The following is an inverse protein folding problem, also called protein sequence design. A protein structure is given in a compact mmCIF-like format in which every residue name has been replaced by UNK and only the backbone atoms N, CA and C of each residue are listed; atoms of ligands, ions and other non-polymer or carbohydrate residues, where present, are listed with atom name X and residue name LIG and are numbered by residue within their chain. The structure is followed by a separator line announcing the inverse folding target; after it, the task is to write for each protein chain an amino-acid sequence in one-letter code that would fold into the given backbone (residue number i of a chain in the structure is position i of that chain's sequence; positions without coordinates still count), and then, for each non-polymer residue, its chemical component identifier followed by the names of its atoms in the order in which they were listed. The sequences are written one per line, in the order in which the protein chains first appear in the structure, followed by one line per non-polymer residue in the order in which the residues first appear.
data_IF_726456441563
#
_entry.id   IF_726456441563
#
_cell.length_a   1.000
_cell.length_b   1.000
_cell.length_c   1.000
_cell.angle_alpha   90.00
_cell.angle_beta   90.00
_cell.angle_gamma   90.00
#
_symmetry.space_group_name_H-M   'P 1'
#
loop_
_entity.id
_entity.type
_entity.pdbx_description
1 polymer ?
#
# COMPACT_ATOMS: atom_id res chain seq x y z
N UNK A 1 -10.13 1.47 19.73
CA UNK A 1 -9.50 1.05 18.58
C UNK A 1 -9.39 -0.60 18.77
N UNK A 2 -9.90 -1.52 17.20
CA UNK A 2 -10.23 -3.07 17.29
C UNK A 2 -11.38 -2.97 17.65
N UNK A 3 -12.34 -2.58 17.05
CA UNK A 3 -14.06 -2.50 17.74
C UNK A 3 -14.49 -3.61 16.84
N UNK A 4 -14.35 -3.91 14.90
CA UNK A 4 -15.00 -4.37 14.15
C UNK A 4 -14.72 -5.77 14.13
N UNK A 5 -14.95 -6.85 14.17
CA UNK A 5 -14.63 -8.12 13.20
C UNK A 5 -14.37 -8.07 11.52
N UNK A 6 -13.28 -8.48 10.98
CA UNK A 6 -12.83 -7.81 9.78
C UNK A 6 -13.56 -9.43 8.66
N UNK A 7 -14.31 -10.12 9.38
CA UNK A 7 -15.12 -11.18 8.20
C UNK A 7 -16.45 -10.64 7.90
N UNK A 8 -17.16 -10.01 9.08
CA UNK A 8 -18.17 -8.93 8.67
C UNK A 8 -18.17 -8.04 7.44
N UNK A 9 -17.16 -7.47 7.10
CA UNK A 9 -16.75 -6.37 6.25
C UNK A 9 -15.88 -6.94 4.98
N UNK A 10 -15.02 -7.98 5.16
CA UNK A 10 -13.95 -8.26 4.13
C UNK A 10 -13.96 -9.80 3.83
N UNK A 11 -14.08 -9.91 2.23
CA UNK A 11 -14.17 -11.55 1.93
C UNK A 11 -12.47 -11.65 1.41
N UNK A 12 -11.94 -12.61 2.67
CA UNK A 12 -10.26 -12.61 2.27
C UNK A 12 -10.17 -14.07 0.67
N UNK A 13 -9.31 -13.11 -0.14
CA UNK A 13 -8.65 -14.00 -1.23
C UNK A 13 -7.95 -14.58 -0.94
N UNK A 14 -7.95 -15.96 -1.54
CA UNK A 14 -7.42 -16.79 -1.18
C UNK A 14 -6.47 -17.07 -2.84
N UNK A 15 -4.83 -17.46 -2.35
CA UNK A 15 -4.08 -17.22 -3.11
C UNK A 15 -4.19 -18.32 -4.53
N UNK A 16 -4.61 -17.88 -5.83
CA UNK A 16 -5.38 -18.48 -6.55
C UNK A 16 -3.66 -19.69 -7.37
N UNK A 17 -4.83 -20.43 -7.75
CA UNK A 17 -3.69 -21.64 -8.60
C UNK A 17 -2.86 -21.42 -9.58
N UNK A 18 -2.65 -19.95 -9.95
CA UNK A 18 -2.54 -19.32 -11.33
C UNK A 18 -2.18 -18.19 -10.79
N UNK A 19 -0.91 -17.30 -11.41
CA UNK A 19 -0.24 -16.09 -10.90
C UNK A 19 -0.69 -14.97 -11.43
N UNK A 20 -2.03 -14.89 -11.47
CA UNK A 20 -3.43 -14.24 -11.97
C UNK A 20 -4.63 -14.15 -11.22
N UNK A 21 -5.76 -13.15 -11.30
CA UNK A 21 -6.66 -12.74 -10.46
C UNK A 21 -7.62 -12.15 -10.91
N UNK A 22 -9.01 -12.03 -11.14
CA UNK A 22 -9.68 -10.75 -11.99
C UNK A 22 -10.48 -10.12 -11.00
N UNK A 23 -10.23 -9.24 -11.51
CA UNK A 23 -10.91 -8.18 -10.11
C UNK A 23 -12.44 -7.75 -11.05
N UNK A 24 -13.29 -7.91 -10.25
CA UNK A 24 -14.87 -7.99 -10.68
C UNK A 24 -14.92 -6.37 -10.46
N UNK A 25 -15.99 -5.92 -11.91
CA UNK A 25 -16.39 -4.52 -11.78
C UNK A 25 -16.98 -4.20 -10.83
N UNK A 26 -16.98 -2.72 -10.13
CA UNK A 26 -16.99 -2.30 -9.49
C UNK A 26 -17.15 -3.02 -7.73
N UNK A 27 -15.99 -4.01 -7.90
CA UNK A 27 -15.30 -4.19 -6.14
C UNK A 27 -14.13 -3.53 -6.07
N UNK A 28 -13.90 -3.30 -4.52
CA UNK A 28 -12.92 -2.92 -4.26
C UNK A 28 -12.28 -3.87 -3.07
N UNK A 29 -11.11 -3.88 -3.35
CA UNK A 29 -10.14 -4.80 -2.87
C UNK A 29 -8.95 -4.13 -2.50
N UNK A 30 -8.23 -4.96 -1.35
CA UNK A 30 -7.23 -4.91 -0.50
C UNK A 30 -6.03 -5.40 -1.61
N UNK A 31 -5.02 -4.60 -1.92
CA UNK A 31 -3.57 -5.56 -2.26
C UNK A 31 -2.60 -5.14 -1.84
N UNK A 32 -1.33 -5.94 -2.01
CA UNK A 32 0.16 -5.47 -1.75
C UNK A 32 0.68 -5.33 -2.79
N UNK A 33 2.13 -4.53 -2.48
CA UNK A 33 2.94 -4.57 -3.49
C UNK A 33 4.07 -5.81 -3.73
N UNK A 34 4.26 -6.16 -4.23
CA UNK A 34 5.44 -7.16 -4.40
C UNK A 34 6.85 -6.66 -3.72
N UNK A 35 7.50 -5.45 -3.75
CA UNK A 35 8.84 -4.83 -3.84
C UNK A 35 8.38 -4.37 -2.37
N UNK A 36 8.89 -3.67 -1.44
CA UNK A 36 9.39 -2.69 -0.17
C UNK A 36 10.19 -1.71 -0.09
N UNK A 37 9.67 -0.66 -0.33
CA UNK A 37 10.19 0.50 -0.03
C UNK A 37 10.80 1.20 0.78
N UNK A 38 11.56 1.94 1.11
CA UNK A 38 12.26 2.86 2.52
C UNK A 38 11.82 4.30 1.75
N UNK A 39 12.02 5.14 2.92
CA UNK A 39 11.93 6.66 2.55
C UNK A 39 12.77 7.12 3.57
N UNK A 40 13.86 7.62 3.24
CA UNK A 40 15.10 8.43 3.89
C UNK A 40 14.14 9.49 4.87
N UNK A 41 14.73 9.81 6.13
CA UNK A 41 14.14 10.51 6.42
C UNK A 41 14.44 12.44 6.07
N UNK A 42 15.01 12.14 5.04
CA UNK A 42 15.40 13.66 4.03
C UNK A 42 14.51 13.70 3.10
N UNK A 43 13.68 12.44 2.83
CA UNK A 43 12.22 12.94 1.46
C UNK A 43 10.85 12.69 2.02
N UNK A 44 10.19 13.00 1.49
CA UNK A 44 8.98 12.44 1.49
C UNK A 44 8.61 11.62 -0.21
N UNK A 45 7.96 10.89 0.20
CA UNK A 45 7.20 10.13 -1.37
C UNK A 45 6.23 9.89 -1.52
N UNK A 46 5.51 9.81 -2.96
CA UNK A 46 4.01 9.62 -2.93
C UNK A 46 3.83 8.65 -4.40
N UNK A 47 2.91 8.07 -4.11
CA UNK A 47 2.21 7.16 -4.97
C UNK A 47 1.39 8.13 -6.12
N UNK A 48 2.56 7.31 -7.64
CA UNK A 48 2.15 8.27 -8.75
C UNK A 48 1.69 7.25 -9.65
N UNK A 49 0.72 7.40 -10.43
CA UNK A 49 -0.33 6.75 -11.10
C UNK A 49 1.22 6.20 -12.41
N UNK A 50 1.02 5.10 -12.35
CA UNK A 50 1.98 4.44 -13.52
C UNK A 50 1.71 4.98 -15.43
N UNK A 51 0.35 4.61 -15.69
CA UNK A 51 -0.23 5.24 -16.53
C UNK A 51 -1.38 5.36 -16.76
N UNK A 52 -2.33 6.27 -17.62
CA UNK A 52 -3.55 6.84 -17.50
C UNK A 52 -4.31 5.44 -18.69
N UNK A 53 -3.82 4.88 -19.35
CA UNK A 53 -4.47 3.92 -19.66
C UNK A 53 -4.58 2.76 -18.94
N UNK A 54 -4.11 2.57 -18.09
CA UNK A 54 -4.68 1.47 -16.69
C UNK A 54 -6.05 2.33 -15.82
N UNK A 55 -6.82 3.15 -16.69
CA UNK A 55 -7.77 3.52 -15.93
C UNK A 55 -9.30 3.02 -15.67
N UNK A 56 -8.91 1.79 -15.49
CA UNK A 56 -10.03 0.73 -15.04
C UNK A 56 -9.38 0.67 -14.01
N UNK A 57 -7.90 0.08 -13.77
CA UNK A 57 -7.61 -0.22 -11.74
C UNK A 57 -7.01 1.70 -11.23
N UNK A 58 -8.05 2.21 -10.20
CA UNK A 58 -7.95 2.86 -9.74
C UNK A 58 -7.20 2.54 -8.10
N UNK A 59 -5.57 3.01 -8.45
CA UNK A 59 -5.34 2.72 -6.70
C UNK A 59 -5.98 3.82 -6.43
N UNK A 60 -7.02 3.72 -5.67
CA UNK A 60 -7.76 4.59 -5.05
C UNK A 60 -6.96 4.76 -3.39
N UNK A 61 -6.91 6.72 -3.30
CA UNK A 61 -6.11 7.18 -1.82
C UNK A 61 -4.73 7.04 -2.34
N UNK A 62 -4.13 7.91 -3.73
CA UNK A 62 -2.92 8.10 -3.59
C UNK A 62 -2.20 8.69 -2.89
N UNK A 63 -1.51 8.49 -1.50
CA UNK A 63 -0.65 8.66 -0.82
C UNK A 63 0.82 9.32 -0.43
N UNK A 64 0.83 10.15 0.77
CA UNK A 64 2.04 10.28 0.70
C UNK A 64 3.29 9.38 1.48
N UNK A 65 4.49 8.77 1.27
CA UNK A 65 4.81 8.18 2.52
C UNK A 65 5.57 8.65 3.43
N UNK A 66 5.47 9.19 4.55
CA UNK A 66 6.52 9.96 5.49
C UNK A 66 7.71 9.84 5.31
N UNK A 67 8.36 10.67 5.56
CA UNK A 67 10.00 10.64 5.99
C UNK A 67 10.16 9.79 6.95
N UNK A 68 10.84 8.51 6.48
CA UNK A 68 11.12 7.26 7.95
C UNK A 68 10.42 6.06 7.19
N UNK A 69 9.29 6.16 6.09
CA UNK A 69 8.55 4.95 5.94
C UNK A 69 9.33 3.83 5.28
N UNK A 70 9.36 2.72 6.56
CA UNK A 70 10.03 1.41 6.13
C UNK A 70 11.62 1.91 6.24
N UNK A 71 11.99 2.94 6.92
CA UNK A 71 13.17 3.08 7.06
C UNK A 71 13.61 2.93 8.65
N UNK A 72 14.94 2.19 8.90
CA UNK A 72 15.69 1.79 9.97
C UNK A 72 16.97 1.53 10.02
N UNK A 73 17.71 0.93 11.14
CA UNK A 73 19.02 1.35 11.18
C UNK A 73 19.27 -0.10 10.35
N UNK A 74 19.25 -0.44 9.51
CA UNK A 74 19.19 -1.44 8.60
C UNK A 74 18.70 -2.94 8.75
N UNK A 75 18.37 -2.85 9.65
CA UNK A 75 17.34 -3.95 10.28
C UNK A 75 15.67 -4.36 9.98
N UNK A 76 15.01 -2.70 9.38
CA UNK A 76 14.27 -2.48 8.33
C UNK A 76 14.59 -2.72 6.76
N UNK A 77 14.00 -4.41 6.31
CA UNK A 77 14.44 -4.03 4.61
C UNK A 77 13.33 -3.46 3.81
N UNK A 78 12.99 -2.30 4.62
CA UNK A 78 11.36 -1.89 3.57
C UNK A 78 10.13 -1.96 4.39
N UNK A 79 9.35 -1.69 3.55
CA UNK A 79 7.94 -2.20 4.06
C UNK A 79 6.79 -1.79 2.46
N UNK A 80 6.02 -3.19 2.66
CA UNK A 80 5.17 -3.29 1.67
C UNK A 80 4.00 -2.16 1.62
N UNK A 81 4.04 -1.43 0.34
CA UNK A 81 2.61 -0.68 -0.41
C UNK A 81 1.18 -1.65 -0.38
N UNK A 82 0.59 -0.55 0.68
CA UNK A 82 -0.72 -1.55 0.59
C UNK A 82 -1.60 -0.60 -0.70
N UNK A 83 -2.15 -0.64 -1.37
CA UNK A 83 -3.06 -0.35 -2.45
C UNK A 83 -4.54 -0.77 -2.00
N UNK A 84 -5.13 0.16 -2.62
CA UNK A 84 -6.92 -0.31 -2.75
C UNK A 84 -7.00 0.12 -4.01
N UNK A 85 -7.62 -0.52 -4.85
CA UNK A 85 -7.74 -1.22 -6.47
C UNK A 85 -9.36 -1.53 -6.53
N UNK A 86 -9.79 -0.57 -7.24
CA UNK A 86 -10.96 -0.77 -7.82
C UNK A 86 -11.13 -0.63 -9.65
N UNK A 87 -11.86 -1.70 -10.19
CA UNK A 87 -12.00 -2.12 -11.68
C UNK A 87 -13.47 -1.32 -12.11
N UNK A 88 -12.87 -0.24 -13.02
CA UNK A 88 -14.24 0.80 -12.65
C UNK A 88 -15.30 -0.25 -13.82
N UNK A 89 -15.72 -0.80 -14.89
CA UNK A 89 -16.88 -1.02 -15.94
C UNK A 89 -16.60 -1.82 -16.15
N UNK A 90 -15.67 -2.68 -16.65
CA UNK A 90 -15.53 -4.22 -16.82
C UNK A 90 -14.39 -4.72 -15.95
N UNK A 91 -14.28 -6.17 -15.63
CA UNK A 91 -13.53 -7.11 -15.01
C UNK A 91 -12.07 -6.75 -15.51
N UNK A 92 -11.11 -6.89 -14.85
CA UNK A 92 -9.64 -6.71 -14.94
C UNK A 92 -8.75 -7.85 -14.67
N UNK A 93 -8.14 -8.42 -15.56
CA UNK A 93 -7.08 -9.55 -15.27
C UNK A 93 -5.95 -8.99 -14.54
N UNK A 94 -5.58 -8.92 -13.28
CA UNK A 94 -4.14 -8.60 -12.99
C UNK A 94 -3.40 -9.79 -12.93
N UNK A 95 -1.90 -9.56 -13.34
CA UNK A 95 -1.17 -10.71 -13.18
C UNK A 95 -0.21 -10.41 -11.56
N UNK A 96 0.61 -11.30 -11.44
CA UNK A 96 1.23 -11.63 -10.38
C UNK A 96 2.90 -10.36 -10.95
N UNK A 97 3.28 -9.58 -10.11
CA UNK A 97 4.52 -8.67 -10.45
C UNK A 97 3.88 -7.76 -12.08
N UNK A 98 2.67 -7.71 -12.03
CA UNK A 98 2.16 -6.29 -12.72
C UNK A 98 2.68 -4.70 -12.54
N UNK A 99 3.15 -4.21 -13.21
CA UNK A 99 3.36 -2.98 -12.30
C UNK A 99 2.04 -1.96 -12.66
N UNK A 100 1.67 -1.88 -11.31
CA UNK A 100 0.60 -0.79 -10.68
C UNK A 100 0.72 0.62 -10.69
N UNK A 101 1.64 1.06 -9.72
CA UNK A 101 2.15 2.90 -9.65
C UNK A 101 3.64 2.50 -9.55
N UNK A 102 4.07 4.24 -10.09
CA UNK A 102 5.35 4.49 -9.34
C UNK A 102 5.48 5.05 -8.17
N UNK A 103 6.63 5.00 -7.48
CA UNK A 103 7.21 6.23 -6.26
C UNK A 103 7.68 7.62 -6.70
N UNK A 104 7.05 8.18 -6.42
CA UNK A 104 7.99 9.75 -6.97
C UNK A 104 8.54 10.04 -5.10
N UNK A 105 10.05 10.27 -5.51
CA UNK A 105 10.46 10.87 -3.85
C UNK A 105 11.00 12.54 -4.43
N UNK A 106 10.77 13.20 -3.53
CA UNK A 106 10.95 14.50 -2.94
C UNK A 106 11.40 15.26 -1.72
N UNK A 107 12.55 15.66 -2.30
CA UNK A 107 13.39 16.16 -1.28
C UNK A 107 12.78 17.34 -0.43
N UNK A 108 12.68 16.95 0.84
CA UNK A 108 12.64 17.70 1.53
C UNK A 108 13.10 19.02 2.27
N UNK A 109 12.91 20.29 2.63
CA UNK A 109 13.57 21.47 2.75
C UNK A 109 14.48 21.41 4.07
N UNK A 110 14.05 20.42 4.75
CA UNK A 110 14.60 20.47 6.19
C UNK A 110 14.46 18.85 6.55
N UNK A 111 15.47 18.02 7.21
CA UNK A 111 14.77 16.76 7.96
C UNK A 111 13.71 17.16 9.40
N UNK A 112 12.91 16.29 8.97
CA UNK A 112 11.77 16.69 10.25
C UNK A 112 12.08 16.03 11.41
N UNK A 113 11.68 16.63 12.68
CA UNK A 113 12.17 16.77 14.35
C UNK A 113 11.62 15.39 14.87
N UNK A 114 9.89 14.79 13.94
CA UNK A 114 9.30 13.39 14.44
C UNK A 114 9.79 12.75 12.65
N UNK A 115 10.55 11.93 12.51
CA UNK A 115 10.10 10.77 11.72
C UNK A 115 9.90 9.19 11.81
N UNK A 116 9.29 8.85 10.97
CA UNK A 116 7.97 7.86 11.05
C UNK A 116 9.06 6.76 11.43
N UNK A 117 8.47 5.93 12.63
CA UNK A 117 8.99 4.60 12.74
C UNK A 117 9.74 4.60 13.93
N UNK A 118 10.24 6.22 14.11
CA UNK A 118 11.17 6.08 14.90
C UNK A 118 10.40 7.08 16.58
N UNK A 119 10.06 6.12 17.67
CA UNK A 119 9.37 6.41 18.68
C UNK A 119 7.87 5.60 18.47
N UNK A 120 7.24 5.64 20.11
CA UNK A 120 6.04 4.55 19.95
C UNK A 120 5.20 4.65 18.50
N UNK A 121 4.98 3.26 18.36
CA UNK A 121 3.69 3.04 17.97
C UNK A 121 3.07 3.60 16.74
N UNK A 122 4.44 3.42 15.89
CA UNK A 122 3.86 3.92 14.36
C UNK A 122 3.07 2.38 13.77
N UNK A 123 2.03 3.14 12.96
CA UNK A 123 1.08 1.95 13.30
C UNK A 123 0.87 1.11 11.56
N UNK A 124 2.21 1.61 10.66
CA UNK A 124 2.71 0.82 9.71
C UNK A 124 4.19 0.16 9.21
N UNK A 125 5.17 0.43 10.48
CA UNK A 125 6.43 -0.14 10.04
C UNK A 125 6.21 -1.58 10.36
N UNK A 126 6.74 -2.26 9.27
CA UNK A 126 6.50 -3.65 9.05
C UNK A 126 5.09 -4.09 8.29
N UNK A 127 4.75 -3.24 8.06
CA UNK A 127 3.50 -3.86 7.17
C UNK A 127 3.19 -5.04 6.61
N UNK A 128 2.75 -6.16 6.69
CA UNK A 128 2.25 -6.94 6.03
C UNK A 128 0.55 -6.53 5.56
N UNK A 129 -0.13 -7.39 4.89
CA UNK A 129 -1.53 -6.89 4.40
C UNK A 129 -2.62 -7.10 5.46
N UNK A 130 -2.42 -5.08 5.74
CA UNK A 130 -3.25 -4.78 7.31
C UNK A 130 -4.22 -4.18 6.98
N UNK A 131 -5.28 -4.42 7.21
CA UNK A 131 -6.46 -3.35 7.78
C UNK A 131 -6.71 -2.61 8.67
N UNK A 132 -7.43 -1.34 8.22
CA UNK A 132 -7.23 0.17 9.16
C UNK A 132 -7.49 -0.30 10.71
N UNK A 133 -6.88 0.56 11.38
CA UNK A 133 -7.01 0.36 13.15
C UNK A 133 -8.44 0.30 13.74
N UNK A 134 -9.31 0.00 13.06
CA UNK A 134 -10.74 -0.03 13.31
C UNK A 134 -11.27 -1.21 13.19
N UNK A 135 -10.03 -2.24 13.09
CA UNK A 135 -10.46 -4.08 12.58
C UNK A 135 -9.76 -4.36 14.08
N UNK A 136 -10.25 -5.85 14.58
CA UNK A 136 -9.80 -6.23 15.64
C UNK A 136 -8.33 -7.23 14.66
N UNK A 137 -7.17 -7.32 15.32
CA UNK A 137 -5.98 -8.23 14.85
C UNK A 137 -6.31 -9.67 14.92
#
# INVERSE_FOLDING_TARGET
MDFYDPAEFWEPIKRPNRDAFILEANRFYILVSKERIRVPPEFAAEMVVYDAGAGEIRTHYAGFFDPGFGFGDGSVLGTKVVMEVRAREVPFLVYDGQTSFKVGFERLRSRPEHVYGVGLASSYQHQTLTLSKHFRR
#
